data_IF_798312081502
#
_entry.id   IF_798312081502
#
_cell.length_a   1.000
_cell.length_b   1.000
_cell.length_c   1.000
_cell.angle_alpha   90.00
_cell.angle_beta   90.00
_cell.angle_gamma   90.00
#
_symmetry.space_group_name_H-M   'P 1'
#
loop_
_entity.id
_entity.type
_entity.pdbx_description
1 polymer ?
#
# COMPACT_ATOMS: atom_id res chain seq x y z
N UNK A 1 25.56 20.31 -21.72
CA UNK A 1 26.04 19.46 -22.59
C UNK A 1 24.58 18.48 -23.11
N UNK A 2 24.73 18.44 -24.74
CA UNK A 2 23.14 17.98 -25.32
C UNK A 2 22.61 16.65 -24.72
N UNK A 3 21.25 16.76 -24.33
CA UNK A 3 20.90 15.56 -23.91
C UNK A 3 20.49 14.75 -25.35
N UNK A 4 21.15 13.46 -24.62
CA UNK A 4 21.22 11.95 -25.94
C UNK A 4 20.18 11.84 -26.15
N UNK A 5 19.99 11.51 -27.72
CA UNK A 5 18.05 11.43 -28.19
C UNK A 5 17.27 10.15 -27.19
N UNK A 6 18.28 9.36 -27.30
CA UNK A 6 17.43 8.30 -26.16
C UNK A 6 17.05 8.82 -24.88
N UNK A 7 17.94 9.88 -23.60
CA UNK A 7 17.51 10.67 -22.71
C UNK A 7 16.07 11.40 -22.72
N UNK A 8 15.87 12.41 -23.71
CA UNK A 8 14.67 12.88 -24.51
C UNK A 8 13.79 12.04 -24.72
N UNK A 9 13.70 10.50 -25.41
CA UNK A 9 12.75 9.73 -25.52
C UNK A 9 12.55 9.14 -23.99
N UNK A 10 13.17 8.60 -23.20
CA UNK A 10 12.84 8.49 -21.54
C UNK A 10 12.00 9.38 -20.83
N UNK A 11 12.66 10.76 -21.51
CA UNK A 11 11.96 11.98 -20.64
C UNK A 11 10.44 12.21 -20.83
N UNK A 12 10.00 11.70 -22.60
CA UNK A 12 9.11 12.25 -22.92
C UNK A 12 8.10 10.93 -22.40
N UNK A 13 8.27 9.24 -22.45
CA UNK A 13 7.59 8.55 -21.80
C UNK A 13 7.02 8.60 -20.81
N UNK A 14 8.14 9.20 -19.99
CA UNK A 14 7.96 9.43 -18.47
C UNK A 14 6.44 10.60 -18.06
N UNK A 15 6.92 11.58 -18.86
CA UNK A 15 5.51 12.36 -18.88
C UNK A 15 3.97 11.85 -19.11
N UNK A 16 4.82 11.17 -20.02
CA UNK A 16 3.29 10.92 -21.29
C UNK A 16 2.61 10.05 -20.39
N UNK A 17 3.45 9.06 -19.45
CA UNK A 17 2.80 8.44 -18.46
C UNK A 17 2.50 9.43 -17.20
N UNK A 18 3.05 9.92 -16.08
CA UNK A 18 2.81 10.94 -15.39
C UNK A 18 1.35 11.50 -15.53
N UNK A 19 1.37 12.12 -17.21
CA UNK A 19 0.16 12.71 -17.04
C UNK A 19 -1.26 11.83 -17.56
N UNK A 20 -1.27 10.44 -17.28
CA UNK A 20 -2.55 9.96 -17.52
C UNK A 20 -3.40 10.06 -16.36
N UNK A 21 -4.57 9.96 -16.44
CA UNK A 21 -5.66 10.29 -15.33
C UNK A 21 -5.68 9.18 -14.29
N UNK A 22 -5.80 8.00 -15.38
CA UNK A 22 -6.20 6.88 -14.36
C UNK A 22 -5.08 6.15 -13.95
N UNK A 23 -4.91 5.72 -12.30
CA UNK A 23 -4.17 5.20 -11.98
C UNK A 23 -3.39 3.73 -12.14
N UNK A 24 -4.48 2.72 -12.98
CA UNK A 24 -4.00 1.71 -13.43
C UNK A 24 -3.64 2.13 -14.85
N UNK A 25 -3.94 3.16 -15.20
CA UNK A 25 -3.05 3.18 -16.82
C UNK A 25 -1.52 3.46 -16.09
N UNK A 26 -1.65 4.95 -15.64
CA UNK A 26 -0.23 5.29 -15.26
C UNK A 26 0.84 3.97 -14.86
N UNK A 27 0.29 3.66 -13.46
CA UNK A 27 1.23 2.35 -13.09
C UNK A 27 1.65 1.29 -14.43
N UNK A 28 0.99 0.80 -15.29
CA UNK A 28 0.99 0.04 -16.42
C UNK A 28 1.90 0.89 -17.10
N UNK A 29 2.27 1.81 -17.40
CA UNK A 29 2.70 3.25 -18.27
C UNK A 29 4.17 2.90 -17.68
N UNK A 30 4.27 2.90 -16.32
CA UNK A 30 5.39 3.35 -15.62
C UNK A 30 6.27 2.30 -15.36
N UNK A 31 5.54 0.72 -15.64
CA UNK A 31 5.85 -0.72 -15.13
C UNK A 31 6.82 -0.74 -16.98
N UNK A 32 5.72 -0.51 -18.09
CA UNK A 32 6.73 -0.67 -19.03
C UNK A 32 7.53 0.18 -19.81
N UNK A 33 7.81 1.48 -18.87
CA UNK A 33 8.94 2.05 -18.86
C UNK A 33 10.18 1.75 -18.08
N UNK A 34 9.86 1.17 -17.34
CA UNK A 34 10.75 0.31 -16.26
C UNK A 34 11.45 -0.83 -16.51
N UNK A 35 10.74 -1.58 -17.89
CA UNK A 35 11.52 -2.63 -18.95
C UNK A 35 12.03 -1.91 -19.86
N UNK A 36 11.98 -0.75 -19.94
CA UNK A 36 12.99 0.24 -21.05
C UNK A 36 14.31 -0.52 -21.12
N UNK A 37 15.21 -0.93 -22.72
CA UNK A 37 16.66 -1.22 -22.22
C UNK A 37 17.12 0.14 -22.16
N UNK A 38 17.79 0.56 -21.01
CA UNK A 38 19.04 1.42 -21.21
C UNK A 38 18.52 2.25 -20.38
N UNK A 39 17.41 2.59 -19.69
CA UNK A 39 16.43 3.21 -18.66
C UNK A 39 17.87 3.95 -18.13
N UNK A 40 17.77 5.05 -17.96
CA UNK A 40 18.49 6.30 -17.34
C UNK A 40 18.23 6.25 -15.74
N UNK A 41 19.54 5.98 -14.84
CA UNK A 41 18.85 5.94 -13.38
C UNK A 41 17.82 6.67 -12.60
N UNK A 42 17.75 7.66 -13.17
CA UNK A 42 16.81 9.29 -12.99
C UNK A 42 15.35 8.45 -12.89
N UNK A 43 15.19 8.27 -14.50
CA UNK A 43 13.73 7.70 -14.49
C UNK A 43 13.46 6.41 -14.14
N UNK A 44 14.48 5.30 -13.56
CA UNK A 44 14.13 3.92 -13.08
C UNK A 44 13.48 4.44 -11.62
N UNK A 45 14.64 5.47 -11.05
CA UNK A 45 13.74 5.59 -9.63
C UNK A 45 12.01 6.61 -9.62
N UNK A 46 12.36 7.42 -10.60
CA UNK A 46 11.08 8.12 -10.49
C UNK A 46 9.59 7.35 -10.66
N UNK A 47 9.93 6.34 -12.22
CA UNK A 47 8.88 5.17 -12.48
C UNK A 47 8.50 4.48 -10.87
N UNK A 48 9.68 4.37 -10.19
CA UNK A 48 9.23 3.12 -9.23
C UNK A 48 8.74 3.77 -8.24
N UNK A 49 8.74 5.61 -7.92
CA UNK A 49 8.59 5.83 -6.79
C UNK A 49 6.84 5.92 -7.06
N UNK A 50 6.49 6.46 -8.63
CA UNK A 50 5.02 6.30 -8.99
C UNK A 50 4.25 5.34 -8.69
N UNK A 51 5.17 3.91 -9.09
CA UNK A 51 4.60 2.78 -9.63
C UNK A 51 4.29 2.15 -7.66
N UNK A 52 5.04 2.92 -6.39
CA UNK A 52 4.92 2.28 -4.99
C UNK A 52 3.71 3.06 -4.88
N UNK A 53 3.43 4.67 -5.15
CA UNK A 53 2.87 5.47 -4.70
C UNK A 53 0.90 4.72 -5.31
N UNK A 54 1.29 4.33 -6.74
CA UNK A 54 0.15 3.82 -7.21
C UNK A 54 -0.57 2.19 -6.84
N UNK A 55 0.67 1.54 -6.10
CA UNK A 55 0.47 -0.18 -5.89
C UNK A 55 -1.01 -0.43 -4.69
N UNK A 56 -1.59 -1.01 -5.31
CA UNK A 56 -2.73 -1.53 -4.65
C UNK A 56 -2.45 -2.47 -3.64
N UNK A 57 -1.40 -2.96 -3.42
CA UNK A 57 -0.95 -3.52 -2.35
C UNK A 57 0.37 -3.17 -1.68
N UNK A 58 0.64 -3.56 -0.07
CA UNK A 58 1.59 -2.87 0.78
C UNK A 58 3.10 -3.61 0.07
N UNK A 59 2.59 -4.84 -0.18
CA UNK A 59 4.07 -6.17 -0.76
C UNK A 59 4.50 -5.47 -2.38
N UNK A 60 3.83 -4.60 -3.39
CA UNK A 60 3.82 -3.79 -4.33
C UNK A 60 4.61 -2.65 -4.34
N UNK A 61 4.19 -1.63 -3.03
CA UNK A 61 4.08 -0.97 -2.78
C UNK A 61 5.81 -0.79 -2.29
N UNK A 62 6.38 -1.63 -1.23
CA UNK A 62 7.30 -1.83 -0.67
C UNK A 62 8.31 -2.30 -1.46
N UNK A 63 8.13 -3.06 -2.65
CA UNK A 63 9.34 -3.34 -3.84
C UNK A 63 9.56 -2.56 -4.29
N UNK A 64 8.44 -1.75 -5.02
CA UNK A 64 8.78 -0.90 -5.98
C UNK A 64 9.93 0.74 -5.04
N UNK A 65 9.48 0.65 -3.71
CA UNK A 65 9.89 1.60 -3.34
C UNK A 65 11.48 1.18 -2.88
N UNK A 66 11.98 0.27 -2.70
CA UNK A 66 13.15 -0.94 -2.21
C UNK A 66 13.95 -0.36 -3.30
N UNK A 67 13.47 -0.93 -4.52
CA UNK A 67 13.94 -0.86 -5.68
C UNK A 67 14.09 0.67 -5.99
N UNK A 68 13.23 1.59 -6.07
CA UNK A 68 14.35 3.30 -5.82
C UNK A 68 15.05 3.29 -4.86
N UNK A 69 15.01 3.04 -3.52
CA UNK A 69 15.86 3.30 -2.61
C UNK A 69 17.31 2.76 -3.04
N UNK A 70 17.23 1.48 -3.50
CA UNK A 70 18.77 0.78 -4.08
C UNK A 70 19.62 2.02 -5.50
N UNK A 71 19.01 2.11 -6.08
CA UNK A 71 19.21 2.96 -7.04
C UNK A 71 19.72 4.52 -6.31
N UNK A 72 18.81 5.18 -5.83
CA UNK A 72 19.51 6.73 -4.62
C UNK A 72 20.57 6.63 -4.25
N UNK A 73 20.52 5.09 -3.33
CA UNK A 73 22.04 5.07 -2.78
C UNK A 73 23.05 5.11 -3.80
N UNK A 74 23.23 3.84 -4.84
CA UNK A 74 24.12 4.20 -5.83
C UNK A 74 24.04 5.15 -6.20
N UNK A 75 23.70 6.06 -7.08
CA UNK A 75 23.79 7.10 -7.92
C UNK A 75 23.84 8.14 -6.69
N UNK A 76 23.42 8.52 -5.55
CA UNK A 76 24.20 9.62 -5.07
C UNK A 76 25.21 9.49 -4.28
N UNK A 77 25.78 7.94 -4.18
CA UNK A 77 27.37 7.78 -4.10
C UNK A 77 28.43 8.24 -4.98
N UNK A 78 27.46 7.97 -6.24
CA UNK A 78 28.70 8.21 -7.65
C UNK A 78 28.45 9.94 -7.79
N UNK A 79 27.43 10.70 -7.37
CA UNK A 79 27.00 11.67 -7.81
C UNK A 79 28.45 12.65 -6.21
N UNK A 80 28.41 11.74 -5.13
CA UNK A 80 29.48 12.23 -4.11
C UNK A 80 30.86 12.26 -4.49
N UNK A 81 31.18 11.06 -5.48
CA UNK A 81 32.64 11.21 -5.91
C UNK A 81 32.86 11.47 -7.03
N UNK A 82 31.95 12.26 -7.99
CA UNK A 82 32.59 12.93 -8.89
C UNK A 82 32.21 14.55 -8.33
N UNK A 83 31.32 14.95 -7.11
CA UNK A 83 31.66 16.08 -6.85
C UNK A 83 30.35 17.40 -7.36
N UNK A 84 29.59 16.53 -8.32
CA UNK A 84 28.18 16.82 -8.91
C UNK A 84 27.11 16.78 -7.58
N UNK A 85 27.41 18.57 -7.65
CA UNK A 85 26.35 19.26 -6.64
C UNK A 85 25.03 19.05 -7.00
N UNK A 86 24.69 19.27 -8.43
CA UNK A 86 23.30 19.25 -9.04
C UNK A 86 22.64 17.44 -8.65
N UNK A 87 23.54 16.91 -9.36
CA UNK A 87 23.13 15.32 -9.24
C UNK A 87 22.74 14.93 -7.66
N UNK A 88 23.04 15.13 -6.33
CA UNK A 88 22.85 15.14 -5.46
C UNK A 88 22.11 15.68 -4.92
N UNK A 89 21.39 17.01 -5.21
CA UNK A 89 20.45 17.42 -4.63
C UNK A 89 18.79 16.82 -5.65
N UNK A 90 19.08 16.13 -6.40
CA UNK A 90 18.48 15.34 -7.19
C UNK A 90 17.91 14.31 -6.12
N UNK A 91 19.11 13.23 -6.04
CA UNK A 91 19.07 12.19 -5.37
C UNK A 91 18.54 12.69 -3.94
N UNK A 92 18.68 13.46 -3.14
CA UNK A 92 18.35 14.09 -1.68
C UNK A 92 16.95 14.40 -2.12
N UNK A 93 16.43 14.68 -3.02
CA UNK A 93 14.65 15.36 -3.32
C UNK A 93 14.23 13.30 -3.48
N UNK A 94 14.75 12.84 -4.17
CA UNK A 94 14.61 10.78 -4.35
C UNK A 94 14.29 10.61 -2.61
N UNK A 95 14.94 10.87 -1.67
CA UNK A 95 15.23 10.51 -1.02
C UNK A 95 14.33 10.37 -0.09
N UNK A 96 13.97 12.26 0.03
CA UNK A 96 12.81 12.71 0.69
C UNK A 96 11.14 12.24 0.48
N UNK A 97 11.28 12.04 -0.63
CA UNK A 97 9.58 10.98 -1.58
C UNK A 97 9.74 9.60 -1.03
N UNK A 98 11.00 9.12 -0.70
CA UNK A 98 11.16 7.88 -0.19
C UNK A 98 10.77 7.48 0.97
N UNK A 99 10.99 8.29 1.59
CA UNK A 99 10.89 8.46 2.99
C UNK A 99 9.45 8.84 3.79
N UNK A 100 8.61 9.83 2.53
CA UNK A 100 7.51 10.21 2.43
C UNK A 100 6.72 9.32 2.58
N UNK A 101 6.71 8.31 1.35
CA UNK A 101 6.03 7.47 0.39
C UNK A 101 6.08 6.26 1.89
N UNK A 102 7.12 5.89 2.89
CA UNK A 102 7.46 4.86 3.76
C UNK A 102 6.26 5.19 4.70
N UNK A 103 6.30 6.92 5.27
CA UNK A 103 5.69 7.27 6.43
C UNK A 103 4.45 6.92 6.28
N UNK A 104 3.54 7.14 4.92
CA UNK A 104 2.41 7.40 4.96
C UNK A 104 2.00 5.68 4.78
N UNK A 105 2.89 4.82 4.08
CA UNK A 105 2.50 3.41 4.30
C UNK A 105 2.46 2.96 5.48
N UNK A 106 3.22 3.53 5.89
CA UNK A 106 3.04 2.87 7.73
C UNK A 106 1.90 3.27 8.87
N UNK A 107 1.67 4.60 8.51
CA UNK A 107 0.26 5.45 9.68
C UNK A 107 -1.00 4.87 8.51
N UNK A 108 -1.37 4.25 7.70
CA UNK A 108 -2.04 3.56 6.74
C UNK A 108 -2.01 2.45 7.58
N UNK A 109 -1.02 1.34 7.55
CA UNK A 109 -0.78 0.12 8.44
C UNK A 109 -1.44 0.45 9.53
N UNK A 110 -1.29 1.05 9.97
CA UNK A 110 -1.12 1.49 11.91
C UNK A 110 -2.98 1.88 11.78
N UNK A 111 -3.65 2.79 11.50
CA UNK A 111 -4.76 2.53 11.06
C UNK A 111 -5.71 1.69 11.18
N UNK A 112 -5.19 0.90 9.87
CA UNK A 112 -5.72 -0.21 9.37
C UNK A 112 -5.79 -1.40 10.44
N UNK A 113 -4.83 -1.33 11.71
CA UNK A 113 -4.56 -2.47 12.86
C UNK A 113 -5.42 -2.06 13.77
N UNK A 114 -5.47 -0.87 14.30
CA UNK A 114 -6.19 -0.23 14.90
C UNK A 114 -8.17 -0.30 14.48
N UNK A 115 -8.41 -0.40 13.33
CA UNK A 115 -9.61 -0.38 13.17
C UNK A 115 -9.82 -1.87 12.97
N UNK A 116 -8.94 -2.88 12.92
CA UNK A 116 -9.18 -4.28 13.10
C UNK A 116 -9.31 -4.36 14.85
N UNK A 117 -8.37 -3.60 15.38
CA UNK A 117 -8.68 -4.24 17.25
C UNK A 117 -10.11 -4.01 17.34
N UNK A 118 -10.30 -2.11 16.84
CA UNK A 118 -12.14 -1.53 17.58
C UNK A 118 -12.89 -2.23 16.96
N UNK A 119 -13.10 -3.20 16.40
CA UNK A 119 -13.55 -4.12 15.41
C UNK A 119 -14.16 -5.56 16.11
N UNK A 120 -12.53 -6.00 16.75
CA UNK A 120 -12.81 -7.14 17.41
C UNK A 120 -12.98 -7.25 18.83
N UNK A 121 -12.79 -5.60 19.62
CA UNK A 121 -13.08 -5.47 20.78
C UNK A 121 -14.54 -4.95 20.96
N UNK A 122 -14.98 -4.76 19.93
CA UNK A 122 -16.83 -4.02 19.67
C UNK A 122 -17.70 -5.80 19.56
N UNK A 123 -16.95 -6.69 18.60
CA UNK A 123 -17.95 -7.73 18.75
C UNK A 123 -17.59 -8.64 19.82
N UNK A 124 -16.38 -8.49 20.76
CA UNK A 124 -16.08 -8.85 21.68
C UNK A 124 -17.47 -8.51 23.04
N UNK A 125 -17.69 -7.28 23.23
CA UNK A 125 -18.36 -6.65 24.19
C UNK A 125 -20.17 -6.89 23.85
N UNK A 126 -20.10 -6.97 22.61
CA UNK A 126 -21.59 -7.25 21.93
C UNK A 126 -21.73 -9.08 22.34
N UNK A 127 -20.89 -9.85 22.41
CA UNK A 127 -20.99 -10.86 22.95
C UNK A 127 -21.17 -11.54 24.23
N UNK A 128 -20.24 -10.36 24.86
CA UNK A 128 -20.37 -10.64 26.36
C UNK A 128 -21.70 -9.84 27.00
N UNK A 129 -22.46 -9.03 26.49
CA UNK A 129 -23.53 -8.59 26.93
C UNK A 129 -24.54 -9.34 26.43
N UNK A 130 -24.63 -10.02 25.02
CA UNK A 130 -25.51 -11.49 24.86
C UNK A 130 -25.82 -12.57 25.69
N UNK A 131 -24.23 -12.70 26.18
CA UNK A 131 -24.09 -14.33 26.86
C UNK A 131 -24.67 -13.46 28.46
N UNK A 132 -24.23 -12.33 29.35
CA UNK A 132 -24.67 -11.86 30.07
C UNK A 132 -26.33 -12.02 30.27
N UNK A 133 -26.66 -11.28 29.28
CA UNK A 133 -28.85 -11.75 28.61
C UNK A 133 -29.01 -12.97 29.23
N UNK A 134 -28.64 -13.75 28.29
CA UNK A 134 -28.70 -15.51 27.87
C UNK A 134 -28.41 -16.01 29.25
N UNK A 135 -27.40 -15.71 30.37
CA UNK A 135 -27.44 -15.93 31.73
C UNK A 135 -28.74 -15.56 32.58
N UNK A 136 -29.24 -14.35 32.45
CA UNK A 136 -30.21 -14.14 33.31
C UNK A 136 -31.57 -14.70 32.67
N UNK A 137 -31.82 -14.71 31.40
CA UNK A 137 -33.06 -15.61 31.09
C UNK A 137 -32.86 -17.10 31.33
N UNK A 138 -32.32 -17.76 31.22
CA UNK A 138 -31.46 -18.94 31.88
C UNK A 138 -31.90 -19.28 33.76
N UNK A 139 -31.38 -18.32 34.18
CA UNK A 139 -31.80 -18.65 35.64
C UNK A 139 -33.52 -18.55 35.89
N UNK A 140 -34.14 -17.70 35.33
CA UNK A 140 -35.68 -17.43 35.38
C UNK A 140 -36.67 -18.78 34.98
N UNK A 141 -35.91 -19.83 34.29
CA UNK A 141 -36.70 -20.97 33.45
C UNK A 141 -36.92 -22.16 33.95
N UNK A 142 -37.43 -22.71 33.63
CA UNK A 142 -38.16 -24.00 34.79
C UNK A 142 -36.62 -25.12 34.07
N UNK A 143 -36.66 -26.40 34.72
CA UNK A 143 -35.44 -27.40 34.58
C UNK A 143 -35.45 -28.27 33.10
N UNK A 144 -36.59 -28.20 32.60
CA UNK A 144 -37.05 -28.50 31.10
C UNK A 144 -36.92 -27.33 30.15
N UNK A 145 -37.27 -26.14 30.15
CA UNK A 145 -36.78 -25.33 29.27
C UNK A 145 -35.34 -24.84 29.42
N UNK A 146 -34.52 -25.38 30.48
CA UNK A 146 -32.94 -25.22 30.75
C UNK A 146 -32.50 -26.09 29.86
N UNK A 147 -32.95 -27.48 29.89
CA UNK A 147 -32.20 -28.48 28.55
C UNK A 147 -32.24 -28.43 27.49
N UNK A 148 -33.47 -27.63 27.02
CA UNK A 148 -33.41 -27.08 25.62
C UNK A 148 -32.81 -26.06 25.37
N UNK A 149 -31.99 -25.29 25.94
CA UNK A 149 -31.19 -23.97 25.98
C UNK A 149 -29.91 -24.05 26.55
N UNK A 150 -29.67 -25.10 26.75
CA UNK A 150 -27.79 -25.71 26.85
C UNK A 150 -28.27 -26.67 25.10
N UNK A 151 -29.01 -27.59 24.90
CA UNK A 151 -28.84 -28.10 23.30
C UNK A 151 -29.17 -26.93 22.07
N UNK A 152 -29.94 -26.17 22.54
CA UNK A 152 -29.37 -24.57 21.55
C UNK A 152 -28.24 -23.89 21.34
N UNK A 153 -27.88 -23.85 22.49
CA UNK A 153 -26.79 -23.25 23.20
C UNK A 153 -25.29 -24.03 22.52
N UNK A 154 -25.33 -25.37 22.81
CA UNK A 154 -24.53 -26.31 22.13
C UNK A 154 -24.51 -26.38 20.90
N UNK A 155 -25.68 -26.43 19.34
CA UNK A 155 -25.70 -26.50 18.56
C UNK A 155 -25.05 -24.68 18.01
N UNK A 156 -25.41 -23.84 18.15
CA UNK A 156 -25.11 -22.58 18.10
C UNK A 156 -23.31 -22.55 18.37
N UNK A 157 -23.08 -22.95 19.06
CA UNK A 157 -21.66 -22.98 19.36
C UNK A 157 -20.44 -24.10 18.48
N UNK A 158 -21.36 -24.86 18.00
CA UNK A 158 -20.62 -26.00 16.74
C UNK A 158 -20.75 -25.17 15.96
N UNK A 159 -21.74 -24.38 15.37
CA UNK A 159 -21.94 -23.63 14.25
C UNK A 159 -20.97 -22.85 13.98
N UNK A 160 -20.81 -21.83 14.99
CA UNK A 160 -19.55 -20.97 14.66
C UNK A 160 -18.47 -21.00 14.67
N UNK A 161 -18.14 -22.29 15.46
CA UNK A 161 -16.78 -23.12 15.50
C UNK A 161 -16.64 -23.77 13.70
N UNK A 162 -17.37 -24.21 13.28
CA UNK A 162 -17.54 -24.04 11.78
C UNK A 162 -17.43 -23.41 10.97
N UNK A 163 -18.14 -22.07 11.26
CA UNK A 163 -17.89 -20.81 10.46
C UNK A 163 -16.28 -20.66 10.63
N UNK A 164 -15.92 -20.41 11.88
CA UNK A 164 -14.68 -20.08 11.89
C UNK A 164 -13.71 -20.60 11.26
N UNK A 165 -13.75 -21.85 11.06
CA UNK A 165 -12.91 -23.01 10.57
C UNK A 165 -13.27 -23.02 9.03
N UNK A 166 -14.12 -22.32 8.34
CA UNK A 166 -14.13 -21.95 7.09
C UNK A 166 -13.46 -20.79 6.78
N UNK A 167 -13.89 -19.93 7.72
CA UNK A 167 -13.55 -18.63 7.84
C UNK A 167 -11.73 -18.45 7.33
N UNK A 168 -11.22 -18.99 8.41
CA UNK A 168 -9.80 -19.64 8.72
C UNK A 168 -9.17 -20.19 7.36
N UNK A 169 -10.07 -21.01 7.01
CA UNK A 169 -9.64 -21.34 5.43
C UNK A 169 -9.63 -20.46 4.27
N UNK A 170 -10.30 -19.35 4.20
CA UNK A 170 -11.02 -18.89 3.34
C UNK A 170 -9.74 -17.29 3.17
N UNK A 171 -9.81 -17.02 4.76
CA UNK A 171 -8.93 -15.87 5.08
C UNK A 171 -7.53 -16.50 4.63
N UNK A 172 -6.72 -17.63 4.51
CA UNK A 172 -5.52 -18.28 4.08
C UNK A 172 -6.05 -18.06 2.40
N UNK A 173 -6.96 -17.98 1.68
CA UNK A 173 -6.82 -18.09 0.27
C UNK A 173 -6.97 -16.43 0.03
N UNK A 174 -7.17 -15.88 0.77
CA UNK A 174 -7.71 -13.87 0.40
C UNK A 174 -6.36 -13.37 0.62
N UNK A 175 -5.36 -13.99 1.69
CA UNK A 175 -3.93 -13.49 2.03
C UNK A 175 -2.79 -13.97 0.56
N UNK A 176 -3.58 -15.01 0.12
CA UNK A 176 -2.79 -15.20 -1.16
C UNK A 176 -3.20 -14.92 -3.02
N UNK A 177 -3.93 -14.14 -2.73
CA UNK A 177 -4.79 -13.80 -3.79
C UNK A 177 -4.84 -12.51 -3.57
N UNK A 178 -4.61 -11.25 -4.84
CA UNK A 178 -4.53 -9.84 -4.21
C UNK A 178 -5.65 -9.28 -4.67
N UNK A 179 -6.48 -8.73 -3.37
CA UNK A 179 -7.86 -7.58 -3.53
C UNK A 179 -7.82 -6.52 -4.15
N UNK A 180 -7.79 -6.43 -5.46
CA UNK A 180 -8.12 -5.16 -5.83
C UNK A 180 -8.59 -4.30 -5.29
N UNK A 181 -8.09 -3.26 -4.01
CA UNK A 181 -9.55 -2.23 -3.27
C UNK A 181 -8.63 -1.25 -3.71
N UNK A 182 -8.34 0.17 -4.95
CA UNK A 182 -7.99 0.78 -5.32
C UNK A 182 -7.73 1.94 -3.88
N UNK A 183 -6.28 2.20 -4.11
CA UNK A 183 -6.08 3.67 -3.86
C UNK A 183 -6.32 4.83 -4.37
N UNK A 184 -6.81 5.98 -3.57
CA UNK A 184 -6.80 6.76 -4.74
C UNK A 184 -5.37 7.90 -4.22
N UNK A 185 -4.50 7.88 -5.52
CA UNK A 185 -3.42 9.24 -5.28
C UNK A 185 -4.30 9.99 -4.37
N UNK A 186 -2.83 10.25 -3.25
CA UNK A 186 -2.53 11.62 -2.53
C UNK A 186 -2.77 12.84 -3.64
N UNK A 187 -3.30 13.87 -3.11
CA UNK A 187 -3.05 14.93 -4.24
C UNK A 187 -2.55 15.80 -4.43
N UNK A 188 -1.33 15.62 -3.00
CA UNK A 188 -0.52 15.97 -2.54
C UNK A 188 0.88 15.61 -3.37
N UNK A 189 0.76 14.03 -4.05
CA UNK A 189 2.39 13.78 -4.61
C UNK A 189 2.16 13.97 -6.08
N UNK A 190 0.96 13.96 -6.34
CA UNK A 190 0.68 14.61 -7.87
C UNK A 190 0.63 16.01 -8.37
N UNK A 191 0.62 17.23 -7.24
CA UNK A 191 1.73 18.47 -7.26
C UNK A 191 2.79 18.73 -6.80
N UNK A 192 3.33 17.34 -6.23
CA UNK A 192 4.94 17.67 -6.08
C UNK A 192 5.29 17.27 -7.27
N UNK A 193 5.40 15.87 -7.85
CA UNK A 193 5.55 15.65 -9.04
C UNK A 193 5.45 16.62 -10.26
N UNK A 194 4.01 17.43 -10.80
CA UNK A 194 3.96 18.49 -11.42
C UNK A 194 5.13 19.48 -11.52
N UNK A 195 5.38 20.12 -10.05
CA UNK A 195 6.06 20.85 -9.80
C UNK A 195 7.70 20.62 -10.06
N UNK A 196 7.77 19.49 -9.83
CA UNK A 196 9.40 18.87 -10.11
C UNK A 196 9.71 18.55 -11.65
N UNK A 197 8.56 18.24 -12.42
CA UNK A 197 8.45 18.50 -13.88
C UNK A 197 8.68 19.69 -14.35
N UNK A 198 8.37 20.58 -13.69
CA UNK A 198 8.30 21.70 -14.32
C UNK A 198 9.65 22.74 -13.84
N UNK A 199 10.10 22.29 -12.55
CA UNK A 199 11.46 22.71 -12.16
C UNK A 199 12.88 22.30 -12.40
N UNK A 200 12.78 21.13 -12.66
CA UNK A 200 13.96 20.27 -12.78
C UNK A 200 14.11 19.74 -13.65
N UNK A 201 13.31 20.37 -14.90
CA UNK A 201 13.10 20.07 -16.68
C UNK A 201 14.06 21.49 -17.27
N UNK A 202 13.20 22.83 -16.80
CA UNK A 202 13.84 23.83 -16.75
C UNK A 202 14.96 24.16 -16.31
N UNK A 203 16.06 23.51 -15.91
CA UNK A 203 17.22 24.12 -14.92
C UNK A 203 18.40 22.85 -15.10
N UNK A 204 18.08 22.31 -16.15
CA UNK A 204 19.29 20.67 -16.34
C UNK A 204 19.41 20.78 -18.24
#
# INVERSE_FOLDING_TARGET
MAESSQDLEHKKRFHDAQNLSNLKERYKAMRDNINCPGIPPKYLALNCIIMADAADSWDLNEEHRLHALDTYKQQHRIAAQANDTAAREFWEFVRKELDELKKEAEEEFHEFRLRRRKAANELKNESEEEFQKLCREWVTMDPVSQNFFLLQCYVRALTHFLIILSLGAYTYVEYFLPSSKYRKLNSASQMRFDKLGSELLQGL
#
